data_IF_654095227580
#
_entry.id   IF_654095227580
#
_cell.length_a   1.000
_cell.length_b   1.000
_cell.length_c   1.000
_cell.angle_alpha   90.00
_cell.angle_beta   90.00
_cell.angle_gamma   90.00
#
_symmetry.space_group_name_H-M   'P 1'
#
loop_
_entity.id
_entity.type
_entity.pdbx_description
1 polymer ?
#
# COMPACT_ATOMS: atom_id res chain seq x y z
N UNK A 1 -3.31 53.04 -34.97
CA UNK A 1 -3.86 52.73 -33.11
C UNK A 1 -4.71 51.59 -32.66
N UNK A 2 -4.81 50.45 -33.54
CA UNK A 2 -5.77 49.13 -33.65
C UNK A 2 -5.11 48.41 -32.86
N UNK A 3 -3.29 48.57 -33.12
CA UNK A 3 -2.72 46.80 -33.16
C UNK A 3 -2.11 46.80 -31.33
N UNK A 4 -1.68 48.43 -31.04
CA UNK A 4 -1.33 48.42 -29.65
C UNK A 4 -2.34 47.67 -28.65
N UNK A 5 -4.02 48.07 -29.09
CA UNK A 5 -5.13 47.67 -28.05
C UNK A 5 -5.19 45.99 -27.75
N UNK A 6 -4.80 45.36 -29.58
CA UNK A 6 -5.00 43.64 -29.35
C UNK A 6 -3.78 43.37 -28.74
N UNK A 7 -2.60 43.53 -28.87
CA UNK A 7 -1.67 43.77 -27.74
C UNK A 7 -1.28 43.66 -26.06
N UNK A 8 -2.32 44.68 -25.91
CA UNK A 8 -2.74 44.53 -24.27
C UNK A 8 -3.81 43.63 -24.18
N UNK A 9 -4.55 43.36 -24.62
CA UNK A 9 -5.69 41.98 -24.59
C UNK A 9 -5.28 40.67 -24.24
N UNK A 10 -4.11 40.39 -25.75
CA UNK A 10 -2.84 39.06 -25.38
C UNK A 10 -2.10 39.03 -24.19
N UNK A 11 -1.45 40.11 -23.52
CA UNK A 11 -0.88 40.11 -22.35
C UNK A 11 -1.88 39.97 -21.27
N UNK A 12 -2.61 40.35 -21.11
CA UNK A 12 -3.69 39.97 -19.70
C UNK A 12 -4.11 38.77 -19.92
N UNK A 13 -4.89 37.94 -21.06
CA UNK A 13 -4.75 36.64 -20.96
C UNK A 13 -3.80 36.01 -20.29
N UNK A 14 -2.58 36.42 -21.14
CA UNK A 14 -1.34 35.42 -20.83
C UNK A 14 -1.11 35.28 -19.51
N UNK A 15 -0.88 36.27 -18.81
CA UNK A 15 -0.75 36.89 -17.37
C UNK A 15 -1.79 35.51 -16.51
N UNK A 16 -3.22 36.22 -16.81
CA UNK A 16 -4.18 35.32 -15.95
C UNK A 16 -3.97 33.37 -16.21
N UNK A 17 -3.82 33.14 -17.22
CA UNK A 17 -3.00 32.14 -17.53
C UNK A 17 -2.43 31.43 -16.85
N UNK A 18 -1.34 31.57 -16.40
CA UNK A 18 -0.51 31.11 -15.74
C UNK A 18 -0.50 30.75 -14.16
N UNK A 19 -1.33 31.97 -14.08
CA UNK A 19 -1.60 31.45 -12.38
C UNK A 19 -2.97 30.39 -12.14
N UNK A 20 -3.22 29.94 -12.90
CA UNK A 20 -4.43 28.54 -13.21
C UNK A 20 -3.44 26.98 -12.71
N UNK A 21 -2.30 27.42 -13.10
CA UNK A 21 -1.11 25.66 -12.75
C UNK A 21 -1.75 25.71 -11.25
N UNK A 22 -2.14 24.53 -10.98
CA UNK A 22 -2.20 24.45 -9.44
C UNK A 22 -0.54 23.83 -9.35
N UNK A 23 0.09 25.08 -8.32
CA UNK A 23 1.00 24.43 -7.95
C UNK A 23 0.82 22.92 -7.06
N UNK A 24 0.83 22.12 -7.44
CA UNK A 24 1.49 20.85 -6.96
C UNK A 24 2.56 20.62 -6.11
N UNK A 25 1.70 21.25 -5.07
CA UNK A 25 2.65 21.44 -3.93
C UNK A 25 2.46 19.88 -3.82
N UNK A 26 3.55 18.73 -3.41
CA UNK A 26 3.74 17.86 -3.15
C UNK A 26 3.46 17.81 -1.65
N UNK A 27 2.60 17.21 -1.26
CA UNK A 27 2.21 17.24 0.53
C UNK A 27 3.24 16.91 1.25
N UNK A 28 3.46 17.84 2.27
CA UNK A 28 4.70 17.79 2.72
C UNK A 28 4.84 16.41 3.49
N UNK A 29 5.62 16.19 4.23
CA UNK A 29 6.08 15.28 4.64
C UNK A 29 5.12 15.14 6.05
N UNK A 30 4.87 13.73 6.66
CA UNK A 30 3.97 14.07 7.36
C UNK A 30 5.30 13.95 8.49
N UNK A 31 4.78 14.61 10.27
CA UNK A 31 5.54 14.65 11.63
C UNK A 31 6.30 13.37 11.54
N UNK A 32 7.50 13.53 11.88
CA UNK A 32 8.02 12.27 12.36
C UNK A 32 7.52 11.93 13.68
N UNK A 33 7.43 10.91 14.03
CA UNK A 33 7.15 9.65 15.47
C UNK A 33 8.06 9.50 16.28
N UNK A 34 8.06 9.75 17.20
CA UNK A 34 8.72 9.72 18.75
C UNK A 34 8.85 8.00 18.99
N UNK A 35 9.37 7.50 18.74
CA UNK A 35 9.42 5.92 19.69
C UNK A 35 10.12 5.92 21.34
N UNK A 36 9.40 5.91 22.32
CA UNK A 36 10.04 6.09 23.26
C UNK A 36 10.78 4.64 23.67
N UNK A 37 11.70 4.00 23.02
CA UNK A 37 12.48 2.31 23.44
C UNK A 37 11.87 2.01 24.28
N UNK A 38 11.22 1.84 25.09
CA UNK A 38 10.77 1.23 25.90
C UNK A 38 8.87 0.34 25.58
N UNK A 39 8.38 1.47 24.83
CA UNK A 39 7.43 1.30 24.26
C UNK A 39 6.82 0.44 23.05
N UNK A 40 7.75 0.47 22.04
CA UNK A 40 7.56 0.36 20.98
C UNK A 40 6.40 0.92 19.83
N UNK A 41 6.88 0.30 18.56
CA UNK A 41 6.58 1.87 17.51
C UNK A 41 4.65 1.13 17.27
N UNK A 42 3.98 0.31 18.01
CA UNK A 42 2.68 0.04 17.75
C UNK A 42 2.06 0.92 18.79
N UNK A 43 2.92 1.06 20.32
CA UNK A 43 2.50 2.29 21.16
C UNK A 43 2.26 3.60 20.88
N UNK A 44 3.69 3.89 20.35
CA UNK A 44 3.93 5.06 19.33
C UNK A 44 3.07 5.37 18.51
N UNK A 45 2.39 4.84 17.46
CA UNK A 45 1.20 5.32 16.91
C UNK A 45 0.17 5.43 17.16
N UNK A 46 -0.42 3.62 18.20
CA UNK A 46 -1.09 4.38 18.94
C UNK A 46 -1.53 5.80 19.51
N UNK A 47 -0.85 6.09 20.33
CA UNK A 47 -0.57 7.26 21.00
C UNK A 47 -0.60 8.84 20.26
N UNK A 48 0.15 8.70 18.71
CA UNK A 48 0.21 9.57 18.06
C UNK A 48 -1.43 9.95 17.55
N UNK A 49 -2.59 9.19 17.58
CA UNK A 49 -3.47 9.42 16.32
C UNK A 49 -3.55 10.04 15.30
N UNK A 50 -3.03 9.40 14.77
CA UNK A 50 -2.78 9.37 13.38
C UNK A 50 -3.94 8.75 12.44
N UNK A 51 -4.45 8.82 11.46
CA UNK A 51 -5.60 8.41 10.66
C UNK A 51 -5.32 7.07 10.34
N UNK A 52 -6.04 6.10 9.96
CA UNK A 52 -5.65 4.62 9.46
C UNK A 52 -5.07 5.12 7.98
N UNK A 53 -5.53 6.28 7.21
CA UNK A 53 -4.50 6.46 6.06
C UNK A 53 -3.42 6.69 5.96
N UNK A 54 -3.11 7.57 7.37
CA UNK A 54 -1.37 7.91 7.24
C UNK A 54 -0.70 6.49 8.08
N UNK A 55 -1.60 5.92 8.41
CA UNK A 55 -0.59 4.62 9.30
C UNK A 55 -0.13 3.65 8.35
N UNK A 56 -1.66 3.40 7.06
CA UNK A 56 -1.36 2.45 6.17
C UNK A 56 -0.40 3.14 4.66
N UNK A 57 -0.08 4.70 4.61
CA UNK A 57 0.70 4.98 3.86
C UNK A 57 2.28 5.36 4.42
N UNK A 58 2.56 5.39 5.79
CA UNK A 58 3.97 5.03 6.39
C UNK A 58 4.33 3.62 6.08
N UNK A 59 3.21 2.56 6.52
CA UNK A 59 3.91 1.28 5.97
C UNK A 59 3.90 1.03 4.82
N UNK A 60 3.06 1.58 3.82
CA UNK A 60 4.01 1.31 2.16
C UNK A 60 4.76 2.02 1.98
N UNK A 61 5.26 3.24 2.51
CA UNK A 61 6.42 4.01 2.01
C UNK A 61 7.60 3.00 2.58
N UNK A 62 8.12 2.77 3.85
CA UNK A 62 8.85 2.06 4.22
C UNK A 62 9.13 0.34 3.96
N UNK A 63 7.96 -0.05 3.50
CA UNK A 63 7.80 -1.39 2.85
C UNK A 63 8.13 -1.00 1.38
N UNK A 64 7.70 -0.28 0.98
CA UNK A 64 8.71 -0.21 -0.70
C UNK A 64 9.91 0.20 -0.60
N UNK A 65 10.33 1.27 0.27
CA UNK A 65 11.76 1.00 0.20
C UNK A 65 12.72 -0.10 0.83
N UNK A 66 11.63 -1.09 1.56
CA UNK A 66 12.72 -2.41 1.84
C UNK A 66 12.26 -2.98 0.90
N UNK A 67 11.45 -3.22 -0.49
CA UNK A 67 11.65 -3.38 -1.59
C UNK A 67 13.23 -3.72 -2.69
N UNK A 68 13.72 -2.58 -2.36
CA UNK A 68 15.52 -1.88 -2.74
C UNK A 68 14.56 -1.05 -4.56
N UNK A 69 13.07 -1.25 -4.46
CA UNK A 69 12.95 -0.52 -5.82
C UNK A 69 11.97 0.49 -5.39
N UNK A 70 12.38 1.99 -4.54
CA UNK A 70 11.68 3.24 -3.78
C UNK A 70 11.09 4.38 -4.93
N UNK A 71 11.62 4.15 -6.21
CA UNK A 71 11.20 4.86 -7.15
C UNK A 71 9.92 4.47 -7.96
N UNK A 72 9.59 3.05 -8.02
CA UNK A 72 8.59 2.40 -9.14
C UNK A 72 7.03 2.69 -8.18
N UNK A 73 6.54 2.94 -9.02
CA UNK A 73 5.08 3.83 -8.44
C UNK A 73 4.32 2.58 -8.70
N UNK A 74 4.56 1.76 -9.15
CA UNK A 74 3.76 0.38 -9.01
C UNK A 74 3.89 -1.05 -7.44
N UNK A 75 5.13 -0.42 -7.08
CA UNK A 75 5.37 -1.50 -5.74
C UNK A 75 4.31 -0.85 -4.39
N UNK A 76 4.20 0.95 -4.62
CA UNK A 76 3.33 1.32 -3.90
C UNK A 76 2.34 0.87 -3.90
N UNK A 77 1.84 0.87 -4.90
CA UNK A 77 0.22 0.41 -5.25
C UNK A 77 -0.30 -1.00 -4.90
N UNK A 78 1.01 -1.81 -5.35
CA UNK A 78 1.14 -3.68 -5.06
C UNK A 78 0.95 -3.97 -3.73
N UNK A 79 1.61 -2.93 -2.62
CA UNK A 79 1.97 -3.54 -1.61
C UNK A 79 0.52 -2.98 -0.78
N UNK A 80 -0.05 -1.81 -1.17
CA UNK A 80 -0.76 -0.87 -0.66
C UNK A 80 -2.24 -1.89 -1.05
N UNK A 81 -2.16 -2.62 -1.80
CA UNK A 81 -3.34 -3.52 -1.85
C UNK A 81 -3.27 -5.02 -1.69
N UNK A 82 -2.18 -5.39 -1.25
CA UNK A 82 -1.88 -6.22 -0.88
C UNK A 82 -1.83 -6.61 1.02
N UNK A 83 -1.86 -4.97 1.49
CA UNK A 83 -1.91 -4.95 2.85
C UNK A 83 -4.16 -5.10 2.87
N UNK A 84 -4.29 -3.97 1.92
CA UNK A 84 -5.73 -4.09 2.07
C UNK A 84 -6.20 -5.37 1.73
N UNK A 85 -5.65 -6.20 1.00
CA UNK A 85 -6.41 -7.64 0.65
C UNK A 85 -6.55 -8.61 1.94
N UNK A 86 -5.94 -8.59 3.20
CA UNK A 86 -5.55 -8.48 4.27
C UNK A 86 -7.14 -8.55 5.42
N UNK A 87 -7.08 -6.76 5.26
CA UNK A 87 -8.09 -6.30 5.73
C UNK A 87 -8.98 -6.69 5.50
N UNK A 88 -9.07 -6.78 4.21
CA UNK A 88 -10.77 -6.87 3.70
C UNK A 88 -10.89 -8.65 4.11
N UNK A 89 -10.14 -9.31 4.04
CA UNK A 89 -10.44 -10.84 3.98
C UNK A 89 -11.04 -11.00 5.65
N UNK A 90 -9.32 -10.39 6.30
CA UNK A 90 -10.02 -10.48 7.80
C UNK A 90 -11.14 -9.58 8.60
N UNK A 91 -12.10 -8.79 7.41
CA UNK A 91 -13.39 -8.06 8.13
C UNK A 91 -14.83 -9.37 7.42
N UNK A 92 -13.81 -9.82 6.73
CA UNK A 92 -14.85 -11.11 5.97
C UNK A 92 -14.81 -12.71 7.14
N UNK A 93 -14.00 -12.78 7.38
CA UNK A 93 -13.47 -14.13 7.69
C UNK A 93 -12.80 -14.08 9.20
N UNK A 94 -14.12 -14.85 10.26
CA UNK A 94 -13.18 -14.55 12.07
C UNK A 94 -11.73 -15.59 11.22
N UNK A 95 -11.29 -16.48 10.70
CA UNK A 95 -10.33 -17.46 10.82
C UNK A 95 -8.99 -16.92 10.15
N UNK A 96 -9.72 -15.69 8.99
CA UNK A 96 -8.48 -14.66 8.48
C UNK A 96 -8.21 -13.50 9.41
N UNK A 97 -8.95 -12.98 10.09
CA UNK A 97 -8.99 -12.02 11.45
C UNK A 97 -8.01 -12.66 12.24
N UNK A 98 -8.26 -13.64 12.79
CA UNK A 98 -6.83 -14.24 13.54
C UNK A 98 -5.55 -14.79 13.00
N UNK A 99 -5.58 -15.08 11.75
CA UNK A 99 -4.34 -14.57 11.23
C UNK A 99 -3.93 -13.83 10.31
N UNK A 100 -4.82 -12.49 9.98
CA UNK A 100 -4.19 -11.45 9.98
C UNK A 100 -3.98 -10.46 10.95
N UNK A 101 -4.73 -10.29 11.88
CA UNK A 101 -5.37 -8.75 12.42
C UNK A 101 -6.19 -8.40 12.17
N UNK A 102 -7.14 -7.48 12.58
CA UNK A 102 -8.50 -6.53 12.70
C UNK A 102 -8.41 -4.99 12.30
N UNK A 103 -8.79 -4.95 11.06
CA UNK A 103 -8.73 -3.36 10.83
C UNK A 103 -6.86 -3.37 10.15
N UNK A 104 -7.12 -2.30 9.71
CA UNK A 104 -5.86 -1.59 9.14
C UNK A 104 -4.52 -1.90 10.30
N UNK A 105 -4.86 -0.88 11.52
CA UNK A 105 -4.00 -1.42 12.54
C UNK A 105 -3.34 -2.80 12.99
N UNK A 106 -4.54 -3.97 13.33
CA UNK A 106 -4.32 -4.80 13.40
C UNK A 106 -3.44 -6.00 12.26
N UNK A 107 -3.96 -5.22 11.04
CA UNK A 107 -3.12 -6.12 10.00
C UNK A 107 -2.08 -5.36 9.70
N UNK A 108 -1.28 -4.05 10.57
CA UNK A 108 -0.13 -3.78 10.09
C UNK A 108 1.11 -4.35 11.60
N UNK A 109 0.28 -4.56 12.58
CA UNK A 109 1.02 -4.83 14.25
C UNK A 109 1.04 -6.16 14.43
N UNK A 110 0.14 -7.02 13.17
CA UNK A 110 0.32 -8.48 13.71
C UNK A 110 1.32 -9.02 13.59
N UNK A 111 1.78 -9.94 14.30
CA UNK A 111 3.19 -10.93 14.86
C UNK A 111 3.69 -11.44 13.36
N UNK A 112 4.93 -10.96 13.24
CA UNK A 112 5.50 -11.80 12.13
C UNK A 112 5.00 -10.80 10.35
N UNK A 113 4.15 -10.14 10.35
CA UNK A 113 4.15 -9.60 8.89
C UNK A 113 4.92 -8.14 8.76
N UNK A 114 5.23 -7.39 8.16
CA UNK A 114 6.00 -6.06 7.57
C UNK A 114 7.31 -5.96 8.89
N UNK A 115 7.68 -7.26 9.47
CA UNK A 115 9.18 -7.40 9.77
C UNK A 115 9.92 -6.04 9.11
N UNK A 116 10.07 -5.91 8.26
CA UNK A 116 11.11 -4.68 7.50
C UNK A 116 11.23 -3.17 8.21
N UNK A 117 9.65 -3.13 8.24
CA UNK A 117 8.80 -1.47 8.56
C UNK A 117 8.52 -1.70 10.20
N UNK A 118 8.81 -2.67 10.83
CA UNK A 118 8.20 -2.60 12.15
C UNK A 118 9.82 -3.34 13.11
N UNK A 119 10.36 -3.98 12.84
CA UNK A 119 11.68 -4.55 13.77
C UNK A 119 12.48 -3.56 14.24
N UNK A 120 12.54 -3.60 15.41
CA UNK A 120 13.44 -2.63 16.32
C UNK A 120 15.32 -2.92 15.61
N UNK A 121 15.86 -1.80 15.41
CA UNK A 121 16.50 -1.33 14.72
C UNK A 121 16.78 -1.76 13.27
N UNK A 122 15.62 -2.16 12.75
CA UNK A 122 15.37 -1.58 11.30
C UNK A 122 15.74 -0.62 10.45
N UNK A 123 16.55 -0.30 9.55
CA UNK A 123 16.96 1.11 8.74
C UNK A 123 15.14 1.37 8.29
N UNK A 124 14.64 0.57 7.87
CA UNK A 124 13.10 0.99 7.45
C UNK A 124 12.16 1.07 8.25
N UNK A 125 12.45 0.80 9.44
CA UNK A 125 11.69 1.30 10.83
C UNK A 125 11.32 2.52 11.47
N UNK A 126 12.60 2.95 10.58
CA UNK A 126 13.19 4.57 10.78
C UNK A 126 11.75 5.10 10.31
N UNK A 127 12.34 5.32 8.21
CA UNK A 127 11.01 5.38 7.38
C UNK A 127 9.64 5.16 7.86
N UNK A 128 9.40 4.43 8.75
CA UNK A 128 8.23 4.18 9.00
C UNK A 128 7.35 5.26 9.87
N UNK A 129 8.22 5.87 10.94
CA UNK A 129 7.94 6.52 11.99
C UNK A 129 8.55 8.00 11.56
N UNK A 130 9.45 7.97 10.64
CA UNK A 130 9.51 9.83 9.68
C UNK A 130 9.85 9.57 8.09
N UNK A 131 9.05 9.68 7.68
CA UNK A 131 9.19 9.62 5.93
C UNK A 131 9.56 11.10 5.60
N UNK A 132 10.76 10.61 4.65
CA UNK A 132 11.59 11.95 4.46
C UNK A 132 11.47 12.68 3.33
N UNK A 133 10.95 11.76 2.33
CA UNK A 133 10.97 12.20 1.02
C UNK A 133 9.48 12.67 0.50
N UNK A 134 8.90 13.74 0.21
CA UNK A 134 8.19 13.86 0.23
C UNK A 134 7.09 13.47 -1.27
N UNK A 135 8.44 13.37 -2.37
CA UNK A 135 7.75 12.80 -3.78
C UNK A 135 7.47 10.98 -3.65
N UNK A 136 7.96 10.69 -2.64
CA UNK A 136 7.53 9.14 -2.05
C UNK A 136 6.91 9.05 -1.45
N UNK A 137 6.50 10.10 -0.39
CA UNK A 137 5.20 10.11 0.18
C UNK A 137 3.76 10.53 -0.01
N UNK A 138 3.98 11.04 -1.21
CA UNK A 138 2.78 11.42 -1.96
C UNK A 138 2.17 10.07 -2.38
N UNK A 139 3.09 9.20 -3.43
CA UNK A 139 2.94 8.33 -3.57
C UNK A 139 2.80 7.35 -2.92
N UNK A 140 2.71 7.05 -1.28
CA UNK A 140 2.52 6.13 -0.74
C UNK A 140 0.93 6.52 -0.08
N UNK A 141 0.76 7.80 -0.27
CA UNK A 141 -0.59 8.26 0.57
C UNK A 141 -1.52 8.13 -0.76
N UNK A 142 -1.44 8.51 -2.62
CA UNK A 142 -2.06 8.32 -3.15
C UNK A 142 -2.88 6.40 -3.09
N UNK A 143 -1.36 5.28 -3.02
CA UNK A 143 -1.59 4.15 -3.20
C UNK A 143 -2.39 3.84 -1.88
N UNK A 144 -2.02 3.89 -0.92
CA UNK A 144 -2.81 3.75 0.52
C UNK A 144 -4.58 4.44 0.42
N UNK A 145 -4.50 5.57 0.09
CA UNK A 145 -5.90 5.66 -0.35
C UNK A 145 -7.26 5.03 -1.62
N UNK A 146 -6.06 4.68 -2.87
CA UNK A 146 -6.66 4.00 -3.74
C UNK A 146 -7.14 2.58 -3.09
N UNK A 147 -5.96 2.20 -2.26
CA UNK A 147 -6.44 0.80 -1.88
C UNK A 147 -7.15 0.79 -0.64
N UNK A 148 -7.69 1.55 -0.27
CA UNK A 148 -8.81 1.79 0.79
C UNK A 148 -10.26 1.85 0.62
N UNK A 149 -10.37 2.91 -0.63
CA UNK A 149 -11.53 2.78 -1.45
C UNK A 149 -11.93 1.35 -1.83
N UNK A 150 -10.75 0.67 -2.58
CA UNK A 150 -10.81 -1.24 -2.57
C UNK A 150 -11.57 -0.85 -4.33
N UNK A 151 -11.79 0.18 -5.16
CA UNK A 151 -12.35 -0.04 -6.56
C UNK A 151 -11.18 -0.43 -7.14
N UNK A 152 -11.88 -1.26 -8.50
CA UNK A 152 -10.69 -1.46 -9.08
C UNK A 152 -9.28 -2.75 -8.62
N UNK A 153 -9.35 -3.17 -7.55
CA UNK A 153 -8.77 -4.25 -6.98
C UNK A 153 -7.96 -5.50 -8.09
N UNK A 154 -6.59 -5.43 -8.20
CA UNK A 154 -6.46 -5.72 -9.76
C UNK A 154 -6.16 -7.12 -9.01
N UNK A 155 -5.89 -7.90 -8.08
CA UNK A 155 -5.56 -9.02 -7.35
C UNK A 155 -7.18 -9.80 -7.66
N UNK A 156 -8.46 -9.42 -7.75
CA UNK A 156 -9.78 -10.00 -8.38
C UNK A 156 -9.61 -10.61 -9.34
N UNK A 157 -9.19 -11.68 -9.12
CA UNK A 157 -9.28 -12.83 -10.72
C UNK A 157 -10.45 -13.44 -10.89
N UNK A 158 -10.81 -14.45 -9.95
CA UNK A 158 -11.34 -15.74 -10.18
C UNK A 158 -13.03 -15.45 -9.44
N UNK A 159 -13.95 -16.50 -10.18
CA UNK A 159 -15.21 -15.94 -9.87
C UNK A 159 -15.80 -16.03 -8.38
N UNK A 160 -15.12 -16.82 -7.70
CA UNK A 160 -14.93 -16.54 -6.14
C UNK A 160 -14.85 -15.29 -5.10
N UNK A 161 -14.03 -14.69 -5.61
CA UNK A 161 -13.22 -13.40 -5.38
C UNK A 161 -14.07 -12.44 -6.07
N UNK A 162 -14.48 -12.43 -7.62
CA UNK A 162 -15.59 -11.25 -7.88
C UNK A 162 -16.91 -11.28 -7.05
N UNK A 163 -17.42 -12.57 -6.98
CA UNK A 163 -18.67 -12.36 -6.43
C UNK A 163 -18.74 -12.23 -4.86
N UNK A 164 -17.46 -12.39 -4.29
CA UNK A 164 -17.43 -11.64 -2.67
C UNK A 164 -17.03 -10.32 -2.65
N UNK A 165 -15.91 -9.50 -4.03
CA UNK A 165 -15.18 -8.50 -3.71
C UNK A 165 -14.36 -8.67 -2.87
N UNK A 166 -13.66 -9.70 -2.79
CA UNK A 166 -12.26 -10.18 -2.31
C UNK A 166 -11.40 -10.71 -2.60
N UNK A 167 -9.78 -10.36 -2.14
CA UNK A 167 -8.92 -11.34 -2.78
C UNK A 167 -8.22 -11.76 -2.25
N UNK A 168 -7.75 -13.31 -2.89
CA UNK A 168 -7.50 -14.42 -2.21
C UNK A 168 -5.80 -14.26 -2.06
N UNK A 169 -5.33 -12.75 -2.98
CA UNK A 169 -3.78 -12.89 -2.65
C UNK A 169 -3.62 -12.35 -1.88
N UNK A 170 -2.93 -12.39 -0.33
CA UNK A 170 -2.69 -12.11 0.55
C UNK A 170 -1.14 -12.29 1.20
N UNK A 171 -0.40 -12.85 0.23
CA UNK A 171 1.03 -13.22 1.17
C UNK A 171 1.99 -12.16 -0.25
N UNK A 172 2.73 -11.56 0.21
CA UNK A 172 4.03 -10.94 -1.13
C UNK A 172 5.48 -11.40 -0.55
N UNK A 173 6.24 -11.19 -1.13
CA UNK A 173 7.69 -11.57 -0.74
C UNK A 173 8.31 -10.35 -1.77
N UNK A 174 9.71 -9.82 -0.94
CA UNK A 174 10.37 -9.06 -2.35
C UNK A 174 11.59 -9.60 -2.19
N UNK A 175 12.00 -10.14 -3.29
CA UNK A 175 13.28 -10.99 -3.33
C UNK A 175 14.47 -10.34 -3.96
N UNK A 176 14.52 -8.95 -3.85
CA UNK A 176 15.37 -7.77 -4.36
C UNK A 176 15.42 -7.37 -2.66
N UNK A 177 15.01 -7.79 -1.46
CA UNK A 177 15.48 -6.76 -0.18
C UNK A 177 16.39 -7.19 0.01
N UNK A 178 17.14 -6.36 0.67
CA UNK A 178 18.35 -6.56 1.95
C UNK A 178 18.08 -7.41 2.88
N UNK A 179 16.75 -7.60 2.90
CA UNK A 179 16.61 -8.68 4.35
C UNK A 179 15.91 -9.85 3.69
N UNK A 180 15.93 -10.12 2.77
CA UNK A 180 15.85 -11.82 1.40
C UNK A 180 16.74 -12.03 2.28
N UNK A 181 16.88 -13.54 2.20
CA UNK A 181 17.75 -14.55 2.25
C UNK A 181 17.80 -15.39 0.96
N UNK A 182 16.95 -15.79 0.61
CA UNK A 182 16.56 -16.76 -0.67
C UNK A 182 15.69 -15.76 -1.52
N UNK A 183 15.63 -15.81 -2.94
CA UNK A 183 15.13 -15.54 -3.76
C UNK A 183 13.98 -15.82 -4.17
N UNK A 184 13.61 -17.15 -2.98
CA UNK A 184 11.99 -17.59 -2.79
C UNK A 184 11.66 -17.06 -1.34
N UNK A 185 10.16 -17.00 -1.48
CA UNK A 185 9.45 -16.77 0.05
C UNK A 185 9.96 -18.27 0.59
N UNK A 186 9.85 -18.45 1.97
CA UNK A 186 9.64 -19.66 3.18
C UNK A 186 8.78 -20.85 2.62
N UNK A 187 7.12 -20.16 1.99
CA UNK A 187 5.73 -20.69 1.57
C UNK A 187 6.25 -20.97 0.24
N UNK A 188 7.07 -20.99 -0.25
CA UNK A 188 6.89 -20.96 -2.06
C UNK A 188 6.29 -22.52 -2.39
N UNK A 189 6.57 -23.65 -1.51
CA UNK A 189 6.41 -24.83 -1.95
C UNK A 189 5.05 -25.38 -1.01
N UNK A 190 4.49 -24.39 -0.24
CA UNK A 190 3.28 -24.60 0.57
C UNK A 190 1.89 -24.72 -0.23
N UNK A 191 1.14 -25.76 0.23
CA UNK A 191 0.11 -26.33 -0.75
C UNK A 191 -1.13 -25.74 -0.17
N UNK A 192 -0.70 -24.77 0.47
CA UNK A 192 -2.21 -23.33 0.93
C UNK A 192 -2.13 -22.53 -0.11
N UNK A 193 -0.96 -21.96 -0.12
CA UNK A 193 -0.15 -21.08 -0.92
C UNK A 193 0.08 -21.09 -2.54
N UNK A 194 -0.23 -20.53 -3.89
CA UNK A 194 0.23 -20.10 -5.19
C UNK A 194 0.61 -19.55 -5.50
N UNK A 195 1.43 -19.18 -6.01
CA UNK A 195 2.40 -18.40 -6.55
C UNK A 195 1.38 -17.92 -7.92
N UNK A 196 1.56 -16.37 -8.02
CA UNK A 196 0.49 -15.56 -9.13
C UNK A 196 1.71 -15.21 -9.85
N UNK A 197 1.81 -15.72 -11.08
CA UNK A 197 2.90 -15.26 -12.52
C UNK A 197 3.18 -13.84 -12.84
N UNK A 198 1.52 -13.70 -13.37
CA UNK A 198 1.40 -12.29 -13.73
C UNK A 198 0.14 -11.31 -13.07
N UNK A 199 1.04 -10.25 -12.21
CA UNK A 199 -0.24 -9.47 -11.86
C UNK A 199 -0.11 -7.86 -12.39
N UNK A 200 -1.13 -7.70 -13.10
CA UNK A 200 -1.33 -6.05 -13.66
C UNK A 200 -1.93 -4.74 -12.81
N UNK A 201 -1.50 -4.04 -12.67
CA UNK A 201 -1.85 -3.00 -11.98
C UNK A 201 -1.80 -1.16 -12.88
N UNK A 202 -2.80 -1.42 -13.17
CA UNK A 202 -3.01 -0.39 -14.39
C UNK A 202 -2.34 -0.86 -15.72
N UNK A 203 -1.72 -0.06 -16.05
CA UNK A 203 -1.06 -0.55 -17.30
C UNK A 203 0.01 -1.32 -17.43
N UNK A 204 0.61 -1.52 -16.27
CA UNK A 204 2.10 -2.40 -15.94
C UNK A 204 1.87 -3.44 -15.22
N UNK A 205 2.57 -4.43 -15.81
CA UNK A 205 3.11 -5.77 -15.40
C UNK A 205 3.99 -5.81 -13.72
N UNK A 206 3.40 -5.79 -12.76
CA UNK A 206 4.84 -6.00 -11.83
C UNK A 206 5.28 -7.18 -11.58
N UNK A 207 7.08 -7.15 -12.04
CA UNK A 207 8.13 -8.40 -12.28
C UNK A 207 8.13 -9.34 -10.90
N UNK A 208 8.08 -10.47 -10.72
CA UNK A 208 8.05 -11.21 -9.74
C UNK A 208 9.52 -11.49 -9.24
N UNK A 209 10.59 -10.41 -10.02
CA UNK A 209 11.98 -10.64 -9.66
C UNK A 209 11.95 -9.09 -8.36
N UNK A 210 10.52 -8.31 -8.62
CA UNK A 210 10.68 -7.46 -7.48
C UNK A 210 9.78 -7.83 -6.37
N UNK A 211 8.91 -8.20 -6.67
CA UNK A 211 7.70 -8.51 -5.40
C UNK A 211 6.86 -9.82 -6.06
N UNK A 212 7.10 -11.07 -5.70
CA UNK A 212 6.26 -12.03 -6.02
C UNK A 212 4.68 -12.32 -5.37
N UNK A 213 3.57 -12.78 -5.68
CA UNK A 213 2.59 -12.33 -4.91
C UNK A 213 2.27 -13.84 -4.87
N UNK A 214 1.31 -14.30 -4.04
CA UNK A 214 0.74 -15.34 -3.62
C UNK A 214 -0.74 -15.22 -3.07
N UNK A 215 -1.62 -16.41 -3.54
CA UNK A 215 -2.84 -16.35 -3.34
C UNK A 215 -3.21 -17.91 -2.44
N UNK A 216 -3.98 -17.55 -1.32
CA UNK A 216 -4.89 -18.98 -0.58
C UNK A 216 -5.34 -19.66 -2.17
N UNK A 217 -4.53 -21.02 -1.96
CA UNK A 217 -5.44 -22.23 -2.77
C UNK A 217 -6.75 -22.59 -2.33
N UNK A 218 -7.55 -22.23 -1.52
CA UNK A 218 -8.40 -22.07 -1.16
C UNK A 218 -9.19 -20.99 -0.62
N UNK A 219 -10.48 -20.70 -0.75
CA UNK A 219 -11.29 -19.57 -0.24
C UNK A 219 -11.29 -20.23 1.24
N UNK A 220 -11.60 -19.24 2.34
CA UNK A 220 -11.60 -19.19 3.88
C UNK A 220 -12.98 -19.78 3.92
N UNK A 221 -13.07 -21.30 4.53
CA UNK A 221 -14.63 -21.92 4.54
C UNK A 221 -15.74 -21.14 5.32
N UNK A 222 -14.95 -20.25 6.12
CA UNK A 222 -16.01 -19.27 7.31
C UNK A 222 -16.50 -18.00 6.31
N UNK A 223 -15.99 -17.63 5.54
CA UNK A 223 -16.58 -16.55 4.51
C UNK A 223 -17.79 -17.14 3.93
N UNK A 224 -19.29 -16.40 4.50
CA UNK A 224 -20.55 -16.84 4.05
C UNK A 224 -20.97 -16.00 3.03
N UNK A 225 -21.49 -17.00 1.69
CA UNK A 225 -21.80 -16.27 0.64
C UNK A 225 -22.94 -14.90 1.40
N UNK A 226 -22.33 -13.48 0.69
CA UNK A 226 -23.27 -12.39 1.03
C UNK A 226 -24.66 -12.18 0.01
N UNK A 227 -25.36 -13.26 0.76
CA UNK A 227 -27.03 -13.44 -0.61
C UNK A 227 -27.79 -12.49 0.21
N UNK A 228 -27.87 -11.39 -0.52
CA UNK A 228 -29.25 -10.46 0.21
C UNK A 228 -28.95 -9.13 -0.15
N UNK A 229 -28.98 -8.81 -1.73
CA UNK A 229 -29.70 -8.18 -2.58
C UNK A 229 -30.22 -8.64 -4.25
N UNK A 230 -31.18 -8.90 -3.96
CA UNK A 230 -32.00 -9.30 -5.83
C UNK A 230 -33.22 -7.74 -5.55
#
# INVERSE_FOLDING_TARGET
MKIVYMMKKLYRVLVLGVLLVPAAYADECPSCLECPGASGIEAAISASGISEEELLARLVYAETASTGFPHDPVMYEAISWGVMNRVRLGGASPSMQKAFGKGIHGVVFQNGQFNPALSRGSPFSREFLCPGDPRKWEKAQVAARKAMEGEGNPFISTEWEKRHGLSLVVNFYYPSSVQAQEPYAPWENSTALRFVEEVRIGDSVVPPERVRFYRLSRPPGDVTDIRGVR
#
